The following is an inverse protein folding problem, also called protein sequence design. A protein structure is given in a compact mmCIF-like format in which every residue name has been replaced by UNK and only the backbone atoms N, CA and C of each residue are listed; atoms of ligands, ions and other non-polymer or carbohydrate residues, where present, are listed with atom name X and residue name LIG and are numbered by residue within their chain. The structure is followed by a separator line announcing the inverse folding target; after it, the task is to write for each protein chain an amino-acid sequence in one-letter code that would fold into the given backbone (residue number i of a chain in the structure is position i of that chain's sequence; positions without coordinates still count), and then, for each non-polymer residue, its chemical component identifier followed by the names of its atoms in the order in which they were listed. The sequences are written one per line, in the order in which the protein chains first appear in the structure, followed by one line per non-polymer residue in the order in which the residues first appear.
data_IF_088507130568
#
_entry.id   IF_088507130568
#
_cell.length_a   1.000
_cell.length_b   1.000
_cell.length_c   1.000
_cell.angle_alpha   90.00
_cell.angle_beta   90.00
_cell.angle_gamma   90.00
#
_symmetry.space_group_name_H-M   'P 1'
#
loop_
_entity.id
_entity.type
_entity.pdbx_description
1 polymer ?
#
# COMPACT_ATOMS: atom_id res chain seq x y z
N UNK A 1 18.21 -19.29 -1.24
CA UNK A 1 17.09 -17.89 -1.69
C UNK A 1 18.01 -16.56 -2.00
N UNK A 2 17.93 -16.23 -3.20
CA UNK A 2 18.27 -14.77 -3.10
C UNK A 2 17.47 -13.80 -3.42
N UNK A 3 16.76 -12.64 -3.17
CA UNK A 3 16.27 -12.23 -3.23
C UNK A 3 16.12 -10.66 -3.36
N UNK A 4 16.26 -10.06 -4.69
CA UNK A 4 16.58 -8.64 -5.03
C UNK A 4 15.12 -7.92 -4.43
N UNK A 5 15.25 -6.52 -4.55
CA UNK A 5 14.19 -5.52 -3.82
C UNK A 5 14.41 -4.83 -4.80
N UNK A 6 13.06 -4.33 -5.22
CA UNK A 6 13.15 -3.12 -6.07
C UNK A 6 11.98 -1.70 -5.31
N UNK A 7 12.72 -0.81 -5.18
CA UNK A 7 11.38 0.19 -4.18
C UNK A 7 11.68 0.51 -3.34
N UNK A 8 12.28 1.65 -2.96
CA UNK A 8 13.22 1.83 -1.58
C UNK A 8 11.76 3.13 -1.16
N UNK A 9 11.05 3.34 -1.33
CA UNK A 9 9.37 4.02 -1.01
C UNK A 9 9.61 3.95 0.73
N UNK A 10 8.55 4.81 1.18
CA UNK A 10 8.28 4.84 2.62
C UNK A 10 7.46 3.29 3.02
N UNK A 11 6.73 2.15 2.32
CA UNK A 11 7.26 1.00 2.69
C UNK A 11 8.09 0.31 2.00
N UNK A 12 8.44 -0.09 1.28
CA UNK A 12 9.52 -0.83 0.62
C UNK A 12 11.03 -0.61 1.39
N UNK A 13 11.17 0.14 1.55
CA UNK A 13 12.67 0.48 2.68
C UNK A 13 12.59 -0.52 3.60
N UNK A 14 11.47 -0.48 4.30
CA UNK A 14 10.95 -1.27 5.73
C UNK A 14 10.96 -2.92 4.94
N UNK A 15 10.19 -2.84 4.24
CA UNK A 15 10.09 -4.77 3.11
C UNK A 15 11.67 -5.14 3.60
N UNK A 16 12.37 -4.31 2.78
CA UNK A 16 13.80 -4.58 2.04
C UNK A 16 14.20 -4.86 3.50
N UNK A 17 14.43 -4.12 4.20
CA UNK A 17 15.04 -4.29 5.99
C UNK A 17 14.78 -5.68 6.71
N UNK A 18 13.30 -5.93 6.42
CA UNK A 18 12.96 -7.20 7.40
C UNK A 18 13.50 -8.33 6.69
N UNK A 19 13.81 -8.71 4.67
CA UNK A 19 14.29 -9.34 4.19
C UNK A 19 15.28 -9.32 4.33
N UNK A 20 16.48 -8.55 4.79
CA UNK A 20 17.61 -8.11 5.00
C UNK A 20 18.02 -8.79 6.60
N UNK A 21 17.24 -8.59 7.18
CA UNK A 21 17.17 -9.34 8.94
C UNK A 21 17.15 -10.36 9.09
N UNK A 22 16.07 -10.88 7.72
CA UNK A 22 15.90 -12.46 7.39
C UNK A 22 17.45 -13.23 6.76
N UNK A 23 18.48 -12.67 6.57
CA UNK A 23 19.28 -13.25 5.72
C UNK A 23 18.93 -13.90 4.18
N UNK A 24 17.49 -13.13 3.55
CA UNK A 24 17.20 -13.40 2.50
C UNK A 24 17.66 -12.33 1.08
N UNK A 25 18.02 -10.97 1.65
CA UNK A 25 17.90 -9.80 0.71
C UNK A 25 19.29 -9.79 0.15
N UNK A 26 19.70 -10.29 -0.95
CA UNK A 26 20.48 -10.30 -2.00
C UNK A 26 21.13 -8.62 -2.61
N UNK A 27 20.33 -7.86 -2.83
CA UNK A 27 20.53 -6.60 -2.88
C UNK A 27 19.32 -5.94 -3.59
N UNK A 28 19.60 -4.41 -3.32
CA UNK A 28 18.16 -3.40 -3.49
C UNK A 28 18.60 -2.87 -5.01
N UNK A 29 17.66 -1.94 -5.70
CA UNK A 29 17.25 -1.27 -6.63
C UNK A 29 16.40 -0.02 -6.07
N UNK A 30 16.79 1.35 -6.78
CA UNK A 30 15.61 2.58 -6.94
C UNK A 30 16.25 3.07 -7.68
N UNK A 31 14.88 3.64 -8.49
CA UNK A 31 15.00 5.09 -9.53
C UNK A 31 15.81 5.95 -9.07
N UNK A 32 15.56 6.11 -8.07
CA UNK A 32 16.47 7.46 -7.35
C UNK A 32 17.34 6.67 -6.63
N UNK A 33 18.85 6.66 -7.29
CA UNK A 33 20.18 6.11 -6.65
C UNK A 33 20.73 6.40 -5.24
N UNK A 34 20.52 7.66 -5.05
CA UNK A 34 20.91 8.23 -3.39
C UNK A 34 20.07 7.23 -2.31
N UNK A 35 18.88 7.04 -2.86
CA UNK A 35 17.81 6.03 -2.10
C UNK A 35 18.63 4.76 -1.22
N UNK A 36 19.07 3.99 -2.95
CA UNK A 36 20.02 2.46 -2.78
C UNK A 36 21.04 2.73 -2.14
N UNK A 37 21.75 3.46 -2.26
CA UNK A 37 22.87 3.92 -1.98
C UNK A 37 22.96 4.73 0.20
N UNK A 38 21.94 4.73 0.37
CA UNK A 38 21.80 4.86 1.86
C UNK A 38 21.29 3.81 1.96
N UNK A 39 20.62 3.13 1.39
CA UNK A 39 20.18 1.59 2.56
C UNK A 39 21.63 0.92 2.59
N UNK A 40 22.55 0.88 1.29
CA UNK A 40 23.71 -0.03 1.65
C UNK A 40 24.75 0.27 2.27
N UNK A 41 24.96 1.83 2.70
CA UNK A 41 25.50 2.95 4.02
C UNK A 41 25.09 2.13 5.16
N UNK A 42 23.36 2.24 5.81
CA UNK A 42 22.89 1.64 6.32
C UNK A 42 23.05 0.02 6.99
N UNK A 43 22.90 -0.53 6.02
CA UNK A 43 22.84 -1.70 6.09
C UNK A 43 24.06 -3.12 5.31
N UNK A 44 24.76 -2.71 4.70
CA UNK A 44 25.88 -3.11 4.34
C UNK A 44 25.19 -4.09 2.80
N UNK A 45 24.15 -3.76 2.75
CA UNK A 45 23.32 -4.81 1.25
C UNK A 45 23.76 -4.10 0.52
N UNK A 46 23.83 -5.00 -0.83
CA UNK A 46 24.60 -4.46 -2.06
C UNK A 46 23.39 -3.42 -2.95
N UNK A 47 23.91 -2.37 -2.78
CA UNK A 47 23.18 -1.34 -4.46
C UNK A 47 23.47 -1.88 -5.73
N UNK A 48 22.59 -2.61 -6.66
CA UNK A 48 22.96 -2.86 -7.46
C UNK A 48 22.81 -1.39 -8.42
N UNK A 49 23.23 -1.49 -9.83
CA UNK A 49 23.79 -0.26 -10.95
C UNK A 49 22.41 -0.41 -11.80
N UNK A 50 21.63 -1.40 -11.81
CA UNK A 50 20.33 -1.51 -12.94
C UNK A 50 19.60 -2.35 -12.11
N UNK A 51 18.46 -2.29 -12.45
CA UNK A 51 17.63 -3.30 -12.26
C UNK A 51 17.51 -4.79 -12.90
N UNK A 52 18.13 -4.42 -13.95
CA UNK A 52 18.78 -5.77 -14.52
C UNK A 52 19.29 -6.75 -14.03
N UNK A 53 20.69 -5.90 -13.52
CA UNK A 53 21.52 -6.64 -13.11
C UNK A 53 21.64 -7.22 -11.75
N UNK A 54 20.30 -6.81 -10.85
CA UNK A 54 19.90 -6.97 -10.00
C UNK A 54 18.89 -8.02 -10.29
N UNK A 55 17.83 -8.56 -11.26
CA UNK A 55 17.00 -9.44 -11.45
C UNK A 55 17.70 -10.21 -12.41
N UNK A 56 19.17 -10.52 -12.62
CA UNK A 56 20.28 -11.26 -13.05
C UNK A 56 20.34 -12.09 -11.86
N UNK A 57 21.02 -11.78 -11.02
CA UNK A 57 21.50 -11.92 -9.90
C UNK A 57 20.26 -12.73 -8.66
N UNK A 58 19.34 -12.31 -9.14
CA UNK A 58 18.05 -13.22 -7.69
C UNK A 58 17.17 -14.03 -8.67
N UNK A 59 16.71 -14.71 -7.79
CA UNK A 59 15.69 -16.00 -7.94
C UNK A 59 14.41 -15.12 -7.57
N UNK A 60 14.01 -14.59 -6.77
CA UNK A 60 13.21 -14.07 -6.54
C UNK A 60 13.12 -11.93 -6.39
N UNK A 61 12.54 -11.41 -6.97
CA UNK A 61 12.44 -9.94 -6.97
C UNK A 61 10.91 -9.49 -6.58
N UNK A 62 11.49 -8.89 -5.62
CA UNK A 62 9.95 -8.33 -4.55
C UNK A 62 9.86 -6.38 -5.14
N UNK A 63 9.04 -6.34 -5.81
CA UNK A 63 8.70 -5.06 -6.04
C UNK A 63 7.60 -4.05 -5.29
N UNK A 64 8.09 -3.10 -4.72
CA UNK A 64 7.05 -2.16 -4.19
C UNK A 64 7.20 -0.74 -5.06
N UNK A 65 6.39 -0.17 -5.52
CA UNK A 65 6.56 0.93 -6.68
C UNK A 65 5.49 2.21 -6.34
N UNK A 66 4.62 3.16 -6.82
CA UNK A 66 4.18 3.91 -6.46
C UNK A 66 2.73 3.89 -7.40
N UNK A 67 2.49 3.36 -8.50
CA UNK A 67 1.80 3.04 -9.60
C UNK A 67 1.77 2.61 -10.94
N UNK A 68 0.62 2.08 -11.78
CA UNK A 68 0.64 1.06 -12.19
C UNK A 68 1.62 1.33 -13.97
N UNK A 69 2.06 2.42 -13.76
CA UNK A 69 2.95 2.80 -14.85
C UNK A 69 4.39 2.61 -14.69
N UNK A 70 4.90 2.94 -13.18
CA UNK A 70 6.10 2.68 -12.79
C UNK A 70 6.47 0.91 -12.76
N UNK A 71 5.62 0.21 -12.04
CA UNK A 71 5.46 -1.40 -12.42
C UNK A 71 5.86 -2.28 -13.69
N UNK A 72 4.94 -1.40 -14.97
CA UNK A 72 4.92 -1.78 -15.88
C UNK A 72 6.39 -1.39 -16.36
N UNK A 73 6.95 0.09 -16.16
CA UNK A 73 8.23 -0.19 -16.39
C UNK A 73 9.34 -0.71 -16.10
N UNK A 74 9.10 -0.73 -14.69
CA UNK A 74 10.22 -2.05 -14.25
C UNK A 74 9.96 -3.48 -14.42
N UNK A 75 9.28 -3.86 -15.32
CA UNK A 75 9.02 -5.09 -15.60
C UNK A 75 9.44 -4.78 -16.90
N UNK A 76 9.66 -4.16 -17.76
CA UNK A 76 10.19 -3.97 -19.17
C UNK A 76 11.77 -3.93 -18.68
N UNK A 77 12.41 -3.21 -17.89
CA UNK A 77 13.50 -2.89 -17.40
C UNK A 77 13.71 -3.97 -16.78
N UNK A 78 13.43 -5.25 -16.43
CA UNK A 78 14.22 -6.42 -15.54
C UNK A 78 14.40 -7.00 -16.41
N UNK A 79 13.12 -7.70 -18.02
CA UNK A 79 13.11 -8.53 -18.69
C UNK A 79 14.58 -9.37 -18.76
N UNK A 80 15.25 -8.08 -19.71
CA UNK A 80 16.70 -8.58 -20.13
C UNK A 80 18.13 -9.12 -19.42
N UNK A 81 17.79 -9.11 -17.59
CA UNK A 81 18.14 -9.76 -17.15
C UNK A 81 17.83 -11.37 -16.03
N UNK A 82 16.36 -11.41 -16.67
CA UNK A 82 15.09 -12.47 -15.76
C UNK A 82 16.01 -13.72 -16.47
N UNK A 83 15.80 -14.61 -15.39
CA UNK A 83 15.81 -16.52 -15.53
C UNK A 83 14.59 -17.04 -15.34
N UNK A 84 14.54 -18.38 -16.39
CA UNK A 84 13.71 -19.07 -16.44
C UNK A 84 13.64 -19.24 -15.43
N UNK A 85 12.04 -19.66 -14.30
CA UNK A 85 11.79 -19.80 -12.91
C UNK A 85 12.09 -18.83 -12.29
N UNK A 86 12.35 -17.79 -12.29
CA UNK A 86 12.14 -16.08 -11.46
C UNK A 86 11.38 -15.88 -10.87
N UNK A 87 10.52 -15.58 -9.18
CA UNK A 87 9.43 -15.06 -9.52
C UNK A 87 9.29 -13.55 -9.10
N UNK A 88 8.64 -13.00 -9.97
CA UNK A 88 8.79 -11.46 -9.48
C UNK A 88 6.85 -11.56 -8.50
N UNK A 89 7.54 -10.66 -7.50
CA UNK A 89 5.98 -10.25 -6.28
C UNK A 89 6.14 -9.11 -6.31
N UNK A 90 5.11 -8.62 -6.66
CA UNK A 90 4.24 -6.90 -6.75
C UNK A 90 3.69 -6.70 -5.25
N UNK A 91 4.46 -5.92 -4.76
CA UNK A 91 3.77 -5.83 -3.70
C UNK A 91 3.22 -3.76 -3.35
N UNK A 92 3.00 -3.34 -4.88
CA UNK A 92 2.38 -2.40 -4.94
C UNK A 92 1.03 -2.21 -5.27
N UNK A 93 -0.01 -1.51 -4.76
CA UNK A 93 -1.44 -0.98 -4.80
C UNK A 93 -1.28 -0.73 -6.87
N UNK A 94 -1.56 -1.49 -7.40
CA UNK A 94 -2.11 -0.79 -8.93
C UNK A 94 -3.30 -1.37 -9.34
N UNK A 95 -4.26 -1.85 -10.34
CA UNK A 95 -4.91 -1.92 -11.10
C UNK A 95 -5.02 -3.60 -11.08
N UNK A 96 -5.47 -4.43 -11.41
CA UNK A 96 -5.37 -5.35 -11.31
C UNK A 96 -5.52 -6.19 -13.02
N UNK A 97 -5.60 -4.91 -13.67
CA UNK A 97 -5.36 -5.24 -15.12
C UNK A 97 -3.86 -5.23 -15.30
N UNK A 98 -3.14 -3.84 -14.48
CA UNK A 98 -2.04 -3.91 -14.89
C UNK A 98 -0.83 -4.76 -14.19
N UNK A 99 -1.48 -6.08 -12.99
CA UNK A 99 -1.16 -7.15 -12.17
C UNK A 99 -0.84 -8.29 -13.57
N UNK A 100 -2.33 -7.99 -14.34
CA UNK A 100 -2.33 -9.33 -15.75
C UNK A 100 -1.22 -9.25 -16.27
N UNK A 101 -1.21 -7.58 -17.21
CA UNK A 101 -0.44 -7.28 -17.78
C UNK A 101 0.94 -7.79 -17.72
N UNK A 102 1.49 -6.96 -16.48
CA UNK A 102 2.36 -7.78 -15.83
C UNK A 102 3.11 -9.26 -16.09
N UNK A 103 2.18 -10.12 -15.17
CA UNK A 103 2.65 -11.86 -15.43
C UNK A 103 2.40 -11.91 -16.76
N UNK A 104 1.79 -11.50 -17.82
CA UNK A 104 1.85 -12.00 -19.30
C UNK A 104 2.56 -11.13 -19.78
N UNK A 105 3.57 -10.45 -19.62
CA UNK A 105 5.13 -9.78 -20.09
C UNK A 105 5.93 -10.60 -19.46
N UNK A 106 6.21 -10.81 -18.58
CA UNK A 106 7.24 -11.77 -17.85
C UNK A 106 7.31 -13.00 -18.52
N UNK A 107 5.86 -13.69 -18.59
CA UNK A 107 5.86 -15.03 -18.86
C UNK A 107 6.53 -15.46 -20.24
N UNK A 108 7.11 -14.21 -21.30
CA UNK A 108 7.55 -14.47 -22.30
C UNK A 108 8.97 -14.82 -22.12
N UNK A 109 9.44 -14.79 -20.73
CA UNK A 109 10.88 -15.33 -20.70
C UNK A 109 10.61 -16.19 -19.21
N UNK A 110 9.77 -16.97 -19.41
CA UNK A 110 9.66 -18.03 -18.73
C UNK A 110 9.48 -17.85 -17.19
N UNK A 111 9.34 -16.54 -16.94
CA UNK A 111 9.12 -15.99 -15.21
C UNK A 111 7.87 -15.76 -14.53
N UNK A 112 7.42 -15.88 -13.34
CA UNK A 112 5.99 -16.22 -12.74
C UNK A 112 6.08 -14.78 -12.14
N UNK A 113 4.66 -14.29 -12.34
CA UNK A 113 4.43 -13.14 -11.07
C UNK A 113 2.99 -13.58 -10.26
N UNK A 114 3.71 -13.24 -8.78
CA UNK A 114 2.48 -12.70 -7.87
C UNK A 114 2.04 -11.48 -7.80
N UNK A 115 0.68 -10.78 -7.66
CA UNK A 115 0.28 -9.86 -7.08
C UNK A 115 0.19 -9.81 -5.55
N UNK A 116 1.00 -8.82 -5.18
CA UNK A 116 0.68 -9.42 -3.50
C UNK A 116 0.84 -8.18 -3.00
N UNK A 117 -0.32 -7.17 -3.30
CA UNK A 117 -0.71 -5.70 -2.28
C UNK A 117 -0.85 -6.26 -0.70
N UNK A 118 -0.30 -4.88 0.05
CA UNK A 118 -0.30 -5.03 1.35
C UNK A 118 -0.85 -4.18 1.78
N UNK A 119 -1.28 -3.89 3.34
CA UNK A 119 -2.25 -3.33 4.32
C UNK A 119 -1.45 -3.15 5.72
N UNK A 120 -1.73 -2.56 6.42
CA UNK A 120 -0.49 -2.29 7.39
C UNK A 120 -0.09 -1.30 7.74
N UNK A 121 0.22 -0.35 6.35
CA UNK A 121 0.88 0.58 6.75
C UNK A 121 2.30 0.91 7.03
N UNK A 122 2.72 2.02 7.43
CA UNK A 122 4.42 2.53 7.34
C UNK A 122 4.47 1.30 8.66
N UNK A 123 3.67 1.35 9.91
CA UNK A 123 4.09 0.87 10.79
C UNK A 123 3.75 -0.72 10.73
N UNK A 124 3.11 -1.45 9.92
CA UNK A 124 3.14 -2.67 9.75
C UNK A 124 4.11 -3.23 8.62
N UNK A 125 4.84 -2.31 7.56
CA UNK A 125 5.97 -2.43 6.78
C UNK A 125 6.92 -2.58 7.62
N UNK A 126 7.22 -1.49 9.33
CA UNK A 126 8.64 -1.60 9.84
C UNK A 126 8.58 -3.22 10.54
N UNK A 127 7.29 -3.18 11.43
CA UNK A 127 7.18 -4.66 12.35
C UNK A 127 7.38 -6.20 11.70
N UNK A 128 7.05 -5.85 10.20
CA UNK A 128 7.04 -7.22 9.03
C UNK A 128 6.01 -7.68 9.70
N UNK A 129 4.57 -6.98 10.29
CA UNK A 129 3.48 -7.35 10.49
C UNK A 129 2.31 -7.16 9.16
N UNK A 130 2.79 -6.99 7.48
CA UNK A 130 1.75 -6.59 7.02
C UNK A 130 0.50 -7.56 6.69
N UNK A 131 -0.60 -7.24 6.11
CA UNK A 131 -1.19 -8.19 5.77
C UNK A 131 -1.17 -8.20 4.25
N UNK A 132 -0.70 -9.63 3.61
CA UNK A 132 -0.74 -9.67 2.05
C UNK A 132 -1.82 -10.12 1.27
N UNK A 133 -2.37 -10.02 0.47
CA UNK A 133 -3.05 -10.01 -0.52
C UNK A 133 -2.96 -10.92 -2.03
N UNK A 134 -2.47 -12.31 -1.89
CA UNK A 134 -1.69 -12.72 -2.82
C UNK A 134 -2.87 -13.36 -4.38
N UNK A 135 -2.59 -12.90 -5.31
CA UNK A 135 -3.10 -13.35 -6.34
C UNK A 135 -1.65 -13.71 -7.27
N UNK A 136 -2.12 -15.16 -8.36
CA UNK A 136 -1.13 -16.31 -9.05
C UNK A 136 -1.66 -17.55 -8.76
N UNK A 137 -0.62 -18.16 -9.50
CA UNK A 137 -0.88 -19.77 -9.17
C UNK A 137 -0.01 -20.23 -7.87
N UNK A 138 -0.82 -21.20 -7.42
CA UNK A 138 -0.92 -21.87 -6.13
C UNK A 138 0.26 -22.67 -5.80
N UNK A 139 1.27 -22.70 -6.68
CA UNK A 139 2.48 -23.49 -6.43
C UNK A 139 3.52 -22.33 -6.63
N UNK A 140 3.54 -21.47 -7.09
CA UNK A 140 4.15 -20.44 -7.01
C UNK A 140 4.14 -19.28 -6.07
N UNK A 141 2.99 -19.06 -5.45
CA UNK A 141 2.68 -18.46 -4.47
C UNK A 141 3.14 -19.63 -2.94
N UNK A 142 3.03 -20.74 -3.13
CA UNK A 142 4.35 -21.90 -2.03
C UNK A 142 5.58 -21.62 -1.72
N UNK A 143 6.33 -21.58 -2.79
CA UNK A 143 7.70 -21.14 -3.20
C UNK A 143 7.87 -19.77 -2.83
N UNK A 144 6.73 -18.32 -2.37
CA UNK A 144 7.13 -17.17 -2.46
C UNK A 144 6.75 -17.48 -0.75
N UNK A 145 6.68 -18.31 -0.46
CA UNK A 145 6.28 -17.86 1.09
C UNK A 145 7.07 -17.81 1.71
N UNK A 146 8.72 -18.46 1.95
CA UNK A 146 9.25 -17.94 2.88
C UNK A 146 9.73 -16.44 2.57
N UNK A 147 9.35 -15.75 1.58
CA UNK A 147 9.72 -14.75 1.09
C UNK A 147 8.67 -13.76 1.64
N UNK A 148 7.30 -13.69 1.54
CA UNK A 148 6.23 -13.21 1.62
C UNK A 148 6.41 -13.01 3.80
N UNK A 149 6.66 -14.39 4.49
CA UNK A 149 6.61 -14.52 5.36
C UNK A 149 7.64 -13.62 6.07
N UNK A 150 8.69 -13.11 5.82
CA UNK A 150 9.68 -12.19 6.41
C UNK A 150 9.13 -10.99 6.17
N UNK A 151 8.19 -10.44 5.31
CA UNK A 151 7.40 -9.17 5.38
C UNK A 151 5.71 -8.98 5.78
N UNK A 152 5.19 -10.34 5.92
CA UNK A 152 4.06 -10.04 6.61
C UNK A 152 3.61 -11.35 7.37
N UNK A 153 2.57 -11.06 8.37
CA UNK A 153 2.16 -12.08 9.25
C UNK A 153 0.58 -12.64 8.81
N UNK A 154 0.07 -11.86 8.04
CA UNK A 154 -1.75 -12.60 7.55
C UNK A 154 -1.32 -12.64 5.95
N UNK A 155 -1.10 -13.43 5.78
CA UNK A 155 -0.84 -14.01 4.27
C UNK A 155 -2.11 -14.91 3.54
N UNK A 156 -2.21 -14.53 2.48
CA UNK A 156 -3.46 -15.36 1.82
C UNK A 156 -2.80 -15.42 -0.13
N UNK A 157 -3.68 -16.57 -0.39
CA UNK A 157 -3.83 -16.92 -1.66
C UNK A 157 -5.34 -16.10 -2.27
N UNK A 158 -5.46 -15.25 -2.67
CA UNK A 158 -7.28 -14.90 -2.85
C UNK A 158 -7.56 -15.49 -4.69
N UNK A 159 -6.86 -16.18 -5.10
CA UNK A 159 -7.01 -16.57 -6.46
C UNK A 159 -6.11 -16.20 -7.24
N UNK A 160 -6.43 -16.53 -8.71
CA UNK A 160 -5.21 -15.75 -9.83
C UNK A 160 -4.72 -14.81 -9.90
N UNK A 161 -4.19 -14.49 -10.30
CA UNK A 161 -3.48 -13.39 -11.10
C UNK A 161 -4.59 -12.13 -11.37
N UNK A 162 -4.01 -10.80 -10.29
CA UNK A 162 -5.14 -9.97 -10.23
C UNK A 162 -6.18 -9.75 -8.86
N UNK A 163 -6.25 -11.26 -8.37
CA UNK A 163 -6.87 -11.23 -6.94
C UNK A 163 -6.61 -10.39 -5.73
N UNK A 164 -5.32 -10.84 -6.05
CA UNK A 164 -4.62 -9.59 -4.75
C UNK A 164 -5.43 -8.60 -4.58
N UNK A 165 -5.24 -7.77 -6.05
CA UNK A 165 -5.30 -6.21 -6.06
C UNK A 165 -6.74 -6.20 -6.40
N UNK A 166 -7.26 -7.16 -6.44
CA UNK A 166 -9.05 -6.64 -6.74
C UNK A 166 -9.41 -6.56 -4.70
N UNK A 167 -8.61 -7.56 -4.15
CA UNK A 167 -8.69 -7.67 -2.71
C UNK A 167 -8.28 -6.57 -2.00
N UNK A 168 -7.25 -5.65 -1.85
CA UNK A 168 -7.08 -4.87 -2.04
C UNK A 168 -7.84 -3.31 -2.64
N UNK A 169 -8.16 -3.60 -3.53
CA UNK A 169 -9.63 -2.77 -3.73
C UNK A 169 -10.86 -2.84 -2.82
N UNK A 170 -10.85 -3.71 -2.41
CA UNK A 170 -11.93 -3.91 -1.48
C UNK A 170 -11.72 -3.20 -0.35
N UNK A 171 -10.53 -3.55 0.63
CA UNK A 171 -9.89 -3.10 1.39
C UNK A 171 -9.74 -1.38 1.39
N UNK A 172 -9.43 -0.96 0.23
CA UNK A 172 -9.51 0.82 0.18
C UNK A 172 -10.75 1.17 -0.17
N UNK A 173 -11.84 0.48 -0.75
CA UNK A 173 -13.42 0.84 -0.22
C UNK A 173 -13.70 0.90 1.26
N UNK A 174 -13.89 0.09 2.01
CA UNK A 174 -13.51 0.16 3.05
C UNK A 174 -12.85 1.28 4.30
N UNK A 175 -11.44 1.05 3.56
CA UNK A 175 -11.01 2.57 4.41
C UNK A 175 -11.55 4.05 4.13
N UNK A 176 -12.07 4.09 2.95
CA UNK A 176 -12.79 5.02 2.52
C UNK A 176 -14.29 5.55 3.60
N UNK A 177 -14.72 4.10 3.51
CA UNK A 177 -15.94 4.53 4.63
C UNK A 177 -15.78 4.78 5.74
N UNK A 178 -14.80 3.78 6.30
CA UNK A 178 -14.57 4.14 7.73
C UNK A 178 -13.56 5.39 7.97
N UNK A 179 -12.92 5.97 7.17
CA UNK A 179 -12.11 6.89 7.42
C UNK A 179 -13.05 8.44 7.65
N UNK A 180 -14.04 8.53 6.96
CA UNK A 180 -15.03 9.63 7.00
C UNK A 180 -15.98 9.56 8.06
N UNK A 181 -16.09 8.34 7.81
CA UNK A 181 -17.52 7.87 9.20
C UNK A 181 -16.79 8.65 10.48
N UNK A 182 -15.12 8.06 10.79
CA UNK A 182 -14.87 8.18 11.94
C UNK A 182 -14.42 10.24 11.89
N UNK A 183 -14.61 10.63 10.78
CA UNK A 183 -14.11 12.18 10.69
C UNK A 183 -15.73 12.42 11.20
N UNK A 184 -16.65 12.47 10.85
CA UNK A 184 -17.94 12.61 11.00
C UNK A 184 -18.23 12.26 12.52
N UNK A 185 -18.32 11.45 12.85
CA UNK A 185 -18.39 11.18 14.29
C UNK A 185 -17.60 12.30 15.22
N UNK A 186 -16.17 11.98 14.92
CA UNK A 186 -15.19 13.20 15.61
C UNK A 186 -15.61 14.16 15.79
N UNK A 187 -16.43 15.00 14.91
CA UNK A 187 -16.42 15.86 14.07
C UNK A 187 -17.66 16.92 15.08
N UNK A 188 -18.67 15.69 15.29
CA UNK A 188 -20.48 15.89 15.93
C UNK A 188 -19.71 15.65 17.04
N UNK A 189 -18.74 14.62 17.78
CA UNK A 189 -18.32 14.92 19.54
C UNK A 189 -18.07 16.29 19.54
N UNK A 190 -17.28 16.63 19.05
CA UNK A 190 -16.49 17.91 19.41
C UNK A 190 -17.58 19.29 19.37
N UNK A 191 -18.59 19.24 18.36
CA UNK A 191 -19.57 20.20 18.43
C UNK A 191 -20.42 20.15 19.80
N UNK A 192 -20.52 19.06 19.91
CA UNK A 192 -21.05 18.47 21.39
C UNK A 192 -20.82 18.51 22.57
N UNK A 193 -19.20 19.00 22.17
CA UNK A 193 -18.26 19.58 23.44
C UNK A 193 -17.94 18.73 24.75
N UNK A 194 -18.22 17.33 23.95
CA UNK A 194 -17.49 15.99 24.40
C UNK A 194 -15.84 16.02 24.86
N UNK A 195 -15.48 15.49 26.06
CA UNK A 195 -14.36 15.25 26.11
C UNK A 195 -13.59 13.92 25.03
N UNK A 196 -13.39 14.64 23.95
CA UNK A 196 -12.70 13.87 22.98
C UNK A 196 -12.03 12.33 23.33
N UNK A 197 -10.96 12.92 24.02
CA UNK A 197 -9.71 11.49 24.71
C UNK A 197 -10.85 10.46 25.33
N UNK A 198 -11.99 10.78 26.26
CA UNK A 198 -12.52 9.64 26.77
C UNK A 198 -13.76 9.21 26.18
N UNK A 199 -14.26 10.32 24.93
CA UNK A 199 -15.12 9.36 23.65
C UNK A 199 -14.27 8.49 22.88
N UNK A 200 -12.80 8.70 22.26
CA UNK A 200 -11.90 7.86 21.61
C UNK A 200 -12.06 6.08 22.92
N UNK A 201 -11.43 6.35 24.17
CA UNK A 201 -11.41 5.66 24.86
C UNK A 201 -12.67 4.36 25.20
N UNK A 202 -13.74 5.38 25.03
CA UNK A 202 -15.55 4.22 25.58
C UNK A 202 -15.49 4.12 24.56
N UNK A 203 -15.41 4.58 22.77
CA UNK A 203 -15.97 4.07 21.51
C UNK A 203 -14.86 3.22 21.21
N UNK A 204 -13.81 3.05 21.37
CA UNK A 204 -13.00 2.41 20.65
C UNK A 204 -13.49 1.00 21.40
N UNK A 205 -13.82 0.84 22.38
CA UNK A 205 -14.08 -0.99 23.02
C UNK A 205 -15.32 -1.38 22.12
N UNK A 206 -16.07 -0.77 21.59
CA UNK A 206 -17.40 -0.78 21.20
C UNK A 206 -17.41 -1.21 19.59
N UNK A 207 -18.75 -1.13 19.38
CA UNK A 207 -19.26 -1.89 18.10
C UNK A 207 -18.70 -1.04 16.85
N UNK A 208 -18.92 -0.01 17.55
CA UNK A 208 -18.52 1.36 15.98
C UNK A 208 -16.97 1.34 16.34
N UNK A 209 -16.20 0.50 17.15
CA UNK A 209 -14.90 1.07 16.60
C UNK A 209 -14.17 0.70 15.11
N UNK A 210 -13.06 0.97 15.09
CA UNK A 210 -12.15 0.84 13.66
C UNK A 210 -11.07 0.79 14.07
N UNK A 211 -10.23 0.12 13.40
CA UNK A 211 -8.40 0.25 13.48
C UNK A 211 -8.00 1.98 13.08
N UNK A 212 -9.12 2.49 12.30
CA UNK A 212 -8.62 3.94 12.27
C UNK A 212 -9.19 4.89 13.08
N UNK A 213 -10.45 4.28 14.04
CA UNK A 213 -10.87 5.22 15.19
C UNK A 213 -9.86 5.04 16.05
N UNK A 214 -9.41 4.18 16.66
CA UNK A 214 -8.00 3.84 17.88
C UNK A 214 -6.96 4.83 16.93
N UNK A 215 -6.69 4.45 16.04
CA UNK A 215 -5.28 4.94 15.90
C UNK A 215 -5.40 6.43 14.90
N UNK A 216 -6.46 6.82 14.87
CA UNK A 216 -6.40 8.31 13.84
C UNK A 216 -7.37 9.22 14.27
N UNK A 217 -8.45 8.78 14.88
CA UNK A 217 -8.72 10.14 15.54
C UNK A 217 -8.60 10.80 16.70
N UNK A 218 -7.12 9.86 17.70
CA UNK A 218 -6.34 10.35 17.75
C UNK A 218 -6.04 12.03 17.58
N UNK A 219 -4.91 11.63 16.11
CA UNK A 219 -5.20 12.65 14.91
C UNK A 219 -5.63 13.57 14.92
N UNK A 220 -7.15 13.37 14.70
CA UNK A 220 -7.87 14.42 14.54
C UNK A 220 -8.21 15.12 15.56
N UNK A 221 -8.47 14.56 16.99
CA UNK A 221 -8.74 15.27 18.46
C UNK A 221 -7.24 16.49 18.37
N UNK A 222 -6.14 16.36 18.06
CA UNK A 222 -5.42 17.03 18.18
C UNK A 222 -5.09 18.01 17.16
N UNK A 223 -5.28 17.82 15.76
CA UNK A 223 -5.62 18.75 15.03
C UNK A 223 -4.05 18.10 14.02
N UNK A 224 -3.29 17.28 14.46
CA UNK A 224 -2.40 16.81 13.92
C UNK A 224 -2.41 15.63 12.69
N UNK A 225 -1.30 15.96 11.76
CA UNK A 225 -2.17 15.05 10.31
C UNK A 225 -0.58 14.11 10.30
N UNK A 226 -0.22 13.07 11.24
CA UNK A 226 1.57 12.54 10.27
C UNK A 226 1.17 11.84 9.35
N UNK A 227 2.19 11.39 8.33
CA UNK A 227 1.72 10.90 7.44
C UNK A 227 2.04 9.01 7.61
N UNK A 228 1.29 8.80 8.16
CA UNK A 228 0.79 7.46 7.84
C UNK A 228 0.76 6.66 6.42
N UNK A 229 -0.61 7.23 6.46
CA UNK A 229 -1.02 6.99 4.89
C UNK A 229 -2.03 8.46 4.28
N UNK A 230 -0.78 8.57 3.45
CA UNK A 230 -1.47 10.07 2.49
C UNK A 230 -2.34 10.43 1.57
N UNK A 231 -3.43 11.41 1.87
CA UNK A 231 -4.40 11.37 0.78
C UNK A 231 -4.28 11.08 -0.10
N UNK A 232 -3.22 11.73 -1.42
CA UNK A 232 -2.90 11.58 -2.73
C UNK A 232 -2.61 9.89 -2.77
N UNK A 233 -1.76 9.40 -2.19
CA UNK A 233 -1.81 7.49 -2.10
C UNK A 233 -3.86 6.86 -2.10
N UNK A 234 -3.80 7.33 -1.33
CA UNK A 234 -5.46 7.06 -1.16
C UNK A 234 -6.69 7.45 -2.13
N UNK A 235 -6.29 8.33 -2.57
CA UNK A 235 -6.62 9.26 -4.07
C UNK A 235 -6.32 8.38 -5.54
N UNK A 236 -5.54 7.80 -5.29
CA UNK A 236 -4.98 6.88 -6.38
C UNK A 236 -5.39 5.87 -6.41
N UNK A 237 -5.63 4.76 -5.06
CA UNK A 237 -6.20 4.05 -4.95
C UNK A 237 -7.49 3.82 -5.22
N UNK A 238 -8.32 4.69 -4.82
CA UNK A 238 -9.91 5.22 -5.08
C UNK A 238 -10.07 5.33 -6.49
N UNK A 239 -9.26 5.96 -7.29
CA UNK A 239 -9.61 5.61 -9.00
C UNK A 239 -9.31 4.49 -9.25
N UNK A 240 -8.38 3.43 -8.93
CA UNK A 240 -8.42 2.50 -9.41
C UNK A 240 -9.76 1.29 -8.94
N UNK A 241 -10.20 1.64 -7.58
CA UNK A 241 -11.49 0.85 -7.14
C UNK A 241 -13.08 1.41 -7.71
N UNK A 242 -12.78 3.10 -8.07
CA UNK A 242 -14.00 3.80 -9.23
C UNK A 242 -13.96 2.82 -10.89
N UNK A 243 -12.61 2.95 -11.09
CA UNK A 243 -12.58 2.04 -12.66
C UNK A 243 -12.75 0.45 -12.85
N UNK A 244 -12.07 0.38 -11.82
CA UNK A 244 -12.47 -1.49 -11.78
C UNK A 244 -14.65 -1.54 -11.35
N UNK A 245 -14.96 -0.88 -10.59
CA UNK A 245 -16.55 -0.78 -10.85
C UNK A 245 -16.92 -0.21 -12.29
N UNK A 246 -16.72 0.56 -12.71
CA UNK A 246 -16.80 0.91 -13.75
C UNK A 246 -17.08 -0.39 -14.79
N UNK A 247 -16.47 -1.36 -14.82
CA UNK A 247 -15.89 -2.25 -15.82
C UNK A 247 -17.55 -3.31 -15.25
N UNK A 248 -18.33 -3.36 -14.18
CA UNK A 248 -19.53 -3.74 -13.81
C UNK A 248 -20.97 -2.86 -14.17
N UNK A 249 -20.26 -1.78 -14.72
CA UNK A 249 -21.26 -1.16 -14.87
C UNK A 249 -21.90 -0.08 -13.40
N UNK A 250 -21.41 0.14 -12.51
CA UNK A 250 -21.38 0.15 -11.19
C UNK A 250 -20.63 1.53 -10.69
N UNK A 251 -21.55 2.02 -10.31
CA UNK A 251 -20.43 3.88 -8.95
C UNK A 251 -20.91 3.56 -7.67
N UNK A 252 -19.65 3.92 -7.42
CA UNK A 252 -19.05 3.56 -5.71
C UNK A 252 -19.44 4.88 -4.86
N UNK A 253 -20.93 5.28 -4.08
CA UNK A 253 -21.07 6.34 -3.82
C UNK A 253 -20.10 6.98 -2.98
N UNK A 254 -19.90 6.34 -2.12
CA UNK A 254 -18.33 6.60 -0.81
C UNK A 254 -17.64 6.38 -1.19
N UNK A 255 -16.90 6.27 -2.10
CA UNK A 255 -15.73 5.90 -3.44
C UNK A 255 -15.60 7.51 -3.50
N UNK A 256 -16.88 8.01 -4.58
CA UNK A 256 -16.57 9.36 -5.05
C UNK A 256 -17.03 10.22 -3.92
N UNK A 257 -17.91 10.16 -3.14
CA UNK A 257 -17.69 11.19 -2.14
C UNK A 257 -16.18 11.64 -1.19
N UNK A 258 -15.87 10.36 -1.51
CA UNK A 258 -13.85 10.31 -0.81
C UNK A 258 -13.12 11.14 -1.42
N UNK A 259 -13.84 10.57 -3.00
CA UNK A 259 -12.51 11.63 -3.66
C UNK A 259 -12.88 12.94 -4.17
N UNK A 260 -14.14 13.32 -4.05
CA UNK A 260 -14.78 14.86 -4.04
C UNK A 260 -13.78 15.40 -2.88
N UNK A 261 -13.80 15.03 -1.40
CA UNK A 261 -13.17 15.42 -0.77
C UNK A 261 -11.93 15.33 -0.44
N UNK A 262 -11.54 14.59 -0.86
CA UNK A 262 -9.64 14.34 -1.66
C UNK A 262 -9.19 15.53 -2.15
N UNK A 263 -10.00 15.81 -3.25
CA UNK A 263 -10.09 17.07 -4.40
C UNK A 263 -9.84 18.06 -3.26
N UNK A 264 -10.87 18.54 -2.68
CA UNK A 264 -10.32 19.44 -1.89
C UNK A 264 -9.16 19.56 -0.80
N UNK A 265 -8.69 18.51 -0.27
CA UNK A 265 -8.06 18.51 0.26
C UNK A 265 -6.29 18.92 -0.29
N UNK A 266 -6.38 18.17 -1.61
CA UNK A 266 -5.32 18.76 -2.39
C UNK A 266 -5.23 19.80 -2.93
N UNK A 267 -6.19 20.61 -3.38
CA UNK A 267 -6.46 21.99 -3.88
C UNK A 267 -5.94 23.10 -2.60
N UNK A 268 -6.01 22.30 -0.96
CA UNK A 268 -5.82 23.22 -0.16
C UNK A 268 -4.20 22.56 0.07
N UNK A 269 -3.19 21.98 -0.39
CA UNK A 269 -2.35 21.94 0.14
C UNK A 269 -2.05 20.22 0.89
N UNK A 270 -3.30 19.59 0.81
CA UNK A 270 -2.92 18.70 2.28
C UNK A 270 -2.79 17.32 1.72
N UNK A 271 -2.19 17.87 0.40
CA UNK A 271 -1.99 15.63 0.17
C UNK A 271 -0.83 15.00 0.61
N UNK A 272 0.18 15.16 1.35
CA UNK A 272 0.86 14.84 2.12
C UNK A 272 0.87 14.66 3.38
N UNK A 273 -0.34 14.56 4.12
CA UNK A 273 -0.89 14.60 4.81
C UNK A 273 -1.41 12.96 5.54
N UNK A 274 -1.74 12.66 6.37
CA UNK A 274 -2.69 11.22 6.72
C UNK A 274 -3.94 12.01 6.58
N UNK A 275 -4.69 10.61 5.51
CA UNK A 275 -6.03 10.72 5.61
C UNK A 275 -6.86 10.85 6.51
N UNK A 276 -6.43 11.02 7.51
CA UNK A 276 -7.19 12.04 8.42
C UNK A 276 -7.21 13.01 8.99
N UNK A 277 -6.69 13.49 7.62
CA UNK A 277 -6.70 15.26 7.78
C UNK A 277 -7.74 15.51 7.04
N UNK A 278 -8.71 14.50 6.55
CA UNK A 278 -10.61 14.98 5.74
C UNK A 278 -11.63 15.37 7.36
N UNK A 279 -10.80 15.08 8.67
CA UNK A 279 -11.71 15.78 9.82
C UNK A 279 -11.62 17.65 9.21
N UNK A 280 -10.14 18.01 8.71
CA UNK A 280 -10.48 19.60 8.29
C UNK A 280 -12.07 19.85 7.46
N UNK A 281 -12.68 18.99 6.55
CA UNK A 281 -13.59 19.17 5.48
C UNK A 281 -14.97 18.97 7.12
N UNK A 282 -15.03 18.50 7.99
CA UNK A 282 -16.15 17.75 8.76
C UNK A 282 -16.27 18.78 9.87
N UNK A 283 -15.27 19.32 10.42
CA UNK A 283 -15.27 19.82 11.68
C UNK A 283 -15.96 21.59 11.17
N UNK A 284 -16.00 21.62 9.90
CA UNK A 284 -16.71 23.40 9.76
C UNK A 284 -18.31 22.78 9.37
N UNK A 285 -18.64 21.40 9.00
CA UNK A 285 -20.20 21.32 9.15
C UNK A 285 -20.79 21.34 10.61
N UNK A 286 -20.14 22.06 11.78
CA UNK A 286 -20.97 21.97 12.70
C UNK A 286 -20.66 23.52 13.37
N UNK A 287 -19.73 23.94 12.10
CA UNK A 287 -20.14 25.71 12.66
C UNK A 287 -20.99 26.30 12.46
N UNK A 288 -21.64 27.09 13.31
CA UNK A 288 -22.76 28.00 12.79
C UNK A 288 -22.53 28.85 11.80
N UNK A 289 -23.37 28.76 11.15
CA UNK A 289 -22.96 29.79 9.41
C UNK A 289 -23.81 31.12 10.07
N UNK A 290 -22.79 31.94 10.53
CA UNK A 290 -23.00 33.35 10.99
C UNK A 290 -23.65 34.23 9.91
#
# INVERSE_FOLDING_TARGET
MNVGFIGLGAMGQHMARNLHRAGLLAGVWNRTAARAAAFQSETGCRAFQSAAELAASCEFIVCCVSADDDLLAIVETILPGLRAGTIVIDCSTVAADSARRAAARLATVHASFLDCPVSGGVEGARQGNLAIMCGGEPAIFERAMPVLSAIGKTIALMGPTGAGQATKATNQILCAGVIQTVAEAMAFAQAEGLPLDKVIDVLGKGAGSSWYFVHRAPFMARGQYPAGFRVRLHQKDLRICRDMAARHGAVLPIVEDTLAAYRRLLDSGHGDEDISTIFRLKAPLFSASD
#
